data_IF_934190120186
#
_entry.id   IF_934190120186
#
_cell.length_a   1.000
_cell.length_b   1.000
_cell.length_c   1.000
_cell.angle_alpha   90.00
_cell.angle_beta   90.00
_cell.angle_gamma   90.00
#
_symmetry.space_group_name_H-M   'P 1'
#
loop_
_entity.id
_entity.type
_entity.pdbx_description
1 polymer ?
#
# COMPACT_ATOMS: atom_id res chain seq x y z
N UNK A 1 6.76 -1.17 14.06
CA UNK A 1 6.07 -0.68 12.12
C UNK A 1 5.14 -0.84 11.98
N UNK A 2 4.31 0.05 10.71
CA UNK A 2 3.00 -0.12 10.48
C UNK A 2 3.18 -0.71 9.54
N UNK A 3 2.41 -2.05 9.12
CA UNK A 3 2.66 -2.40 7.84
C UNK A 3 1.61 -2.54 6.74
N UNK A 4 1.07 -2.63 6.19
CA UNK A 4 -0.58 -2.68 5.39
C UNK A 4 -0.39 -4.24 4.60
N UNK A 5 -0.91 -4.62 4.07
CA UNK A 5 -1.72 -5.23 2.53
C UNK A 5 -2.42 -5.01 2.01
N UNK A 6 -2.40 -4.49 0.99
CA UNK A 6 -3.14 -3.45 -0.16
C UNK A 6 -3.97 -4.77 -0.62
N UNK A 7 -5.23 -5.50 -0.94
CA UNK A 7 -6.12 -6.08 -2.14
C UNK A 7 -6.66 -4.91 -3.43
N UNK A 8 -6.25 -5.15 -4.49
CA UNK A 8 -6.49 -4.82 -5.77
C UNK A 8 -7.94 -5.57 -6.32
N UNK A 9 -8.32 -4.86 -7.02
CA UNK A 9 -9.50 -5.54 -8.11
C UNK A 9 -8.55 -6.46 -9.08
N UNK A 10 -8.70 -7.41 -9.72
CA UNK A 10 -8.05 -8.46 -10.22
C UNK A 10 -7.10 -9.16 -9.41
N UNK A 11 -7.06 -9.53 -8.42
CA UNK A 11 -7.09 -10.45 -7.55
C UNK A 11 -4.86 -10.10 -7.42
N UNK A 12 -4.32 -8.75 -7.55
CA UNK A 12 -3.43 -8.44 -7.27
C UNK A 12 -3.13 -7.38 -5.96
N UNK A 13 -1.86 -8.20 -5.09
CA UNK A 13 -1.88 -7.96 -3.48
C UNK A 13 -0.39 -7.56 -3.43
N UNK A 14 -0.18 -6.19 -2.71
CA UNK A 14 1.17 -5.78 -1.88
C UNK A 14 1.12 -5.82 -0.75
N UNK A 15 1.93 -6.34 -0.16
CA UNK A 15 2.53 -5.98 1.23
C UNK A 15 3.49 -5.36 1.56
N UNK A 16 3.83 -4.56 2.35
CA UNK A 16 4.89 -3.23 3.02
C UNK A 16 4.60 -2.62 3.59
N UNK A 17 5.43 -1.76 3.90
CA UNK A 17 5.27 -0.74 4.82
C UNK A 17 4.01 0.73 4.09
N UNK A 18 3.42 1.08 5.21
CA UNK A 18 2.53 2.03 4.76
C UNK A 18 3.01 3.33 5.14
N UNK A 19 3.05 4.11 3.88
CA UNK A 19 3.90 5.51 3.35
C UNK A 19 2.62 6.22 2.94
N UNK A 20 1.89 6.26 3.79
CA UNK A 20 0.33 7.23 3.72
C UNK A 20 -0.35 7.21 2.36
N UNK A 21 -1.26 7.86 2.31
CA UNK A 21 -2.35 8.56 1.02
C UNK A 21 -1.59 9.78 0.55
N UNK A 22 -1.46 9.61 -1.04
CA UNK A 22 -0.48 10.37 -1.92
C UNK A 22 -1.85 10.00 -3.21
N UNK A 23 -1.68 11.84 -3.38
CA UNK A 23 -2.85 11.91 -4.40
C UNK A 23 -1.72 12.12 -5.94
N UNK A 24 -2.24 11.57 -6.86
CA UNK A 24 -1.49 12.02 -8.19
C UNK A 24 -2.69 11.99 -9.28
N UNK A 25 -2.56 13.10 -10.45
CA UNK A 25 -3.16 13.54 -11.12
C UNK A 25 -4.59 13.56 -10.89
N UNK A 26 -5.12 14.08 -9.39
CA UNK A 26 -6.23 14.14 -8.87
C UNK A 26 -7.28 12.92 -8.42
N UNK A 27 -5.88 11.72 -7.81
CA UNK A 27 -6.60 10.04 -7.74
C UNK A 27 -5.93 10.25 -6.49
N UNK A 28 -6.92 10.24 -5.30
CA UNK A 28 -5.92 9.56 -4.13
C UNK A 28 -5.48 7.63 -3.92
N UNK A 29 -4.55 7.12 -3.56
CA UNK A 29 -3.66 5.96 -3.28
C UNK A 29 -3.00 5.99 -1.97
N UNK A 30 -2.83 4.82 -2.12
CA UNK A 30 -1.99 4.25 -0.56
C UNK A 30 -0.73 4.05 -1.33
N UNK A 31 0.56 4.96 -1.28
CA UNK A 31 2.12 4.02 -1.07
C UNK A 31 2.69 3.64 0.02
N UNK A 32 3.10 2.15 -0.70
CA UNK A 32 3.29 1.09 -0.40
C UNK A 32 4.56 0.45 -0.72
N UNK A 33 5.28 0.38 0.41
CA UNK A 33 6.70 0.66 0.00
C UNK A 33 7.13 -1.26 0.32
N UNK A 34 6.97 -2.31 -0.46
CA UNK A 34 7.12 -3.15 -0.56
C UNK A 34 8.52 -4.15 -0.54
N UNK A 35 9.86 -3.32 -0.50
CA UNK A 35 10.87 -3.74 -0.23
C UNK A 35 11.64 -2.91 0.34
N UNK A 36 12.29 -2.44 1.34
CA UNK A 36 12.66 -1.48 2.15
C UNK A 36 14.68 -1.08 1.77
N UNK A 37 14.92 -2.21 1.27
CA UNK A 37 16.16 -2.64 0.60
C UNK A 37 16.42 -1.73 -0.34
N UNK A 38 15.53 -2.48 -1.59
CA UNK A 38 15.84 -1.61 -2.69
C UNK A 38 14.73 -0.19 -3.16
N UNK A 39 14.39 0.19 -2.02
CA UNK A 39 13.26 1.25 -1.90
C UNK A 39 11.84 1.05 -2.91
N UNK A 40 11.41 0.17 -3.44
CA UNK A 40 10.47 -0.91 -4.16
C UNK A 40 9.34 0.13 -3.90
N UNK A 41 8.62 1.01 -4.47
CA UNK A 41 7.11 1.32 -4.11
C UNK A 41 6.15 1.21 -5.25
N UNK A 42 4.78 1.04 -4.24
CA UNK A 42 3.95 0.90 -5.38
C UNK A 42 2.64 1.27 -4.88
N UNK A 43 2.45 2.47 -5.93
CA UNK A 43 1.31 3.57 -5.67
C UNK A 43 -0.26 2.53 -5.81
N UNK A 44 -0.93 2.34 -5.09
CA UNK A 44 -1.90 1.76 -4.85
C UNK A 44 -3.23 2.51 -4.75
N UNK A 45 -4.22 3.10 -6.53
CA UNK A 45 -5.51 4.07 -6.11
C UNK A 45 -6.11 3.27 -5.53
N UNK A 46 -6.92 4.56 -4.37
CA UNK A 46 -7.93 3.99 -3.49
C UNK A 46 -9.27 3.36 -4.61
N UNK A 47 -9.62 3.81 -5.49
CA UNK A 47 -10.83 3.07 -6.35
C UNK A 47 -10.25 1.93 -7.04
N UNK A 48 -9.39 1.37 -6.74
CA UNK A 48 -8.95 0.12 -6.97
C UNK A 48 -8.46 -0.86 -5.88
N UNK A 49 -8.35 -0.37 -4.77
CA UNK A 49 -8.80 -1.25 -3.79
C UNK A 49 -9.93 -1.82 -2.79
N UNK A 50 -9.61 -3.11 -3.12
CA UNK A 50 -10.87 -4.13 -2.40
C UNK A 50 -10.75 -4.11 -1.32
N UNK A 51 -9.44 -3.94 -0.36
CA UNK A 51 -9.48 -4.41 0.75
C UNK A 51 -8.27 -3.94 1.66
N UNK A 52 -8.28 -3.48 2.74
CA UNK A 52 -6.84 -3.10 2.91
C UNK A 52 -6.92 -3.48 4.55
N UNK A 53 -5.65 -4.21 4.97
CA UNK A 53 -4.90 -4.60 6.29
C UNK A 53 -4.06 -4.26 6.67
N UNK A 54 -4.13 -3.15 8.38
CA UNK A 54 -3.25 -3.15 8.73
C UNK A 54 -2.93 -4.07 9.38
N UNK A 55 -1.27 -4.12 9.87
CA UNK A 55 -0.85 -5.04 10.63
C UNK A 55 0.33 -4.29 11.89
N UNK A 56 0.14 -4.46 12.86
CA UNK A 56 0.91 -3.81 14.04
C UNK A 56 1.94 -4.79 14.08
N UNK A 57 3.11 -4.82 13.89
CA UNK A 57 4.18 -5.55 14.78
C UNK A 57 4.62 -4.84 15.45
N UNK A 58 4.63 -5.04 16.84
CA UNK A 58 5.04 -4.96 18.15
C UNK A 58 6.42 -5.20 18.01
N UNK A 59 7.61 -4.87 17.70
CA UNK A 59 8.80 -5.05 18.04
C UNK A 59 9.09 -5.30 19.44
#
# INVERSE_FOLDING_TARGET
>A
MERIVVELKGNLTFCGVDKGEICIEGENGILVETDTKSGLKVWCPIKSIVKKHEIRIEE
#
